data_IF_821796584756
#
_entry.id   IF_821796584756
#
_cell.length_a   1.000
_cell.length_b   1.000
_cell.length_c   1.000
_cell.angle_alpha   90.00
_cell.angle_beta   90.00
_cell.angle_gamma   90.00
#
_symmetry.space_group_name_H-M   'P 1'
#
loop_
_entity.id
_entity.type
_entity.pdbx_description
1 polymer ?
#
# COMPACT_ATOMS: atom_id res chain seq x y z
N UNK A 1 -14.53 -0.43 -6.28
CA UNK A 1 -14.19 0.44 -5.37
C UNK A 1 -13.15 1.12 -5.65
N UNK A 2 -11.40 0.01 -5.82
CA UNK A 2 -10.41 0.32 -6.90
C UNK A 2 -10.50 1.88 -7.71
N UNK A 3 -11.72 1.89 -8.98
CA UNK A 3 -11.63 2.83 -9.62
C UNK A 3 -12.17 4.43 -9.04
N UNK A 4 -13.07 4.06 -7.91
CA UNK A 4 -13.31 5.46 -6.89
C UNK A 4 -11.78 5.98 -6.24
N UNK A 5 -11.73 4.67 -5.93
CA UNK A 5 -10.29 5.66 -4.95
C UNK A 5 -8.95 5.81 -5.92
N UNK A 6 -8.86 5.64 -7.06
CA UNK A 6 -7.82 6.58 -8.16
C UNK A 6 -8.50 7.81 -8.38
N UNK A 7 -9.98 7.94 -8.62
CA UNK A 7 -10.66 9.33 -8.90
C UNK A 7 -10.49 9.74 -7.48
N UNK A 8 -10.61 9.58 -6.11
CA UNK A 8 -10.31 10.04 -5.48
C UNK A 8 -8.85 10.76 -4.95
N UNK A 9 -7.93 9.59 -5.74
CA UNK A 9 -6.70 10.03 -5.70
C UNK A 9 -5.84 11.17 -6.52
N UNK A 10 -6.13 11.25 -7.62
CA UNK A 10 -6.37 12.08 -8.92
C UNK A 10 -7.13 13.77 -8.29
N UNK A 11 -8.27 13.44 -7.31
CA UNK A 11 -9.50 15.00 -7.21
C UNK A 11 -7.92 15.20 -6.01
N UNK A 12 -7.42 14.55 -5.26
CA UNK A 12 -6.47 14.99 -4.06
C UNK A 12 -5.93 15.68 -4.61
N UNK A 13 -4.56 15.11 -5.48
CA UNK A 13 -3.51 15.34 -6.34
C UNK A 13 -3.57 16.76 -6.59
N UNK A 14 -5.00 17.00 -7.98
CA UNK A 14 -5.38 17.66 -8.98
C UNK A 14 -5.81 19.01 -7.94
N UNK A 15 -6.32 19.32 -6.82
CA UNK A 15 -7.35 19.92 -6.04
C UNK A 15 -5.84 20.50 -4.90
N UNK A 16 -4.19 19.90 -4.81
CA UNK A 16 -3.66 20.42 -3.92
C UNK A 16 -3.62 20.14 -2.97
N UNK A 17 -4.84 19.04 -1.98
CA UNK A 17 -5.03 18.44 -1.15
C UNK A 17 -4.26 17.93 0.13
N UNK A 18 -2.77 17.41 -0.48
CA UNK A 18 -1.98 16.51 0.14
C UNK A 18 -1.63 16.68 1.49
N UNK A 19 -1.64 18.09 1.88
CA UNK A 19 -1.11 18.69 3.32
C UNK A 19 -2.66 18.58 4.11
N UNK A 20 -4.14 18.46 3.81
CA UNK A 20 -4.92 18.15 4.21
C UNK A 20 -5.05 16.54 4.48
N UNK A 21 -4.49 15.74 3.85
CA UNK A 21 -4.30 13.95 4.03
C UNK A 21 -3.05 14.26 5.05
N UNK A 22 -1.88 15.28 5.50
CA UNK A 22 -1.12 15.13 6.78
C UNK A 22 0.06 14.92 6.03
N UNK A 23 0.04 15.14 4.84
CA UNK A 23 1.93 14.61 3.85
C UNK A 23 2.37 15.50 4.01
N UNK A 24 3.48 15.69 4.48
CA UNK A 24 4.94 17.37 4.63
C UNK A 24 5.19 17.91 3.33
N UNK A 25 5.35 18.71 3.25
CA UNK A 25 5.66 19.79 1.68
C UNK A 25 6.40 19.09 1.24
N UNK A 26 7.63 18.32 1.53
CA UNK A 26 8.81 18.05 0.72
C UNK A 26 8.24 16.55 -0.33
N UNK A 27 7.34 15.95 0.75
CA UNK A 27 6.41 14.99 -0.44
C UNK A 27 6.04 15.21 -1.47
N UNK A 28 5.33 16.50 -1.63
CA UNK A 28 4.17 16.50 -2.75
C UNK A 28 4.54 16.48 -3.83
N UNK A 29 5.66 17.01 -4.31
CA UNK A 29 6.42 17.41 -5.20
C UNK A 29 7.00 15.86 -5.74
N UNK A 30 7.18 14.52 -5.15
CA UNK A 30 7.38 12.88 -5.63
C UNK A 30 6.13 12.69 -5.86
N UNK A 31 5.37 12.95 -4.31
CA UNK A 31 3.73 12.21 -5.13
C UNK A 31 2.89 12.63 -6.39
N UNK A 32 3.15 13.94 -6.79
CA UNK A 32 2.68 14.02 -7.92
C UNK A 32 3.29 13.78 -9.07
N UNK A 33 4.90 14.26 -9.23
CA UNK A 33 5.83 13.22 -10.61
C UNK A 33 5.20 12.30 -10.72
N UNK A 34 4.71 11.47 -9.34
CA UNK A 34 4.79 9.39 -9.38
C UNK A 34 3.64 9.13 -9.85
N UNK A 35 2.39 10.31 -9.55
CA UNK A 35 0.80 9.97 -10.22
C UNK A 35 1.12 10.38 -11.41
N UNK A 36 1.69 11.64 -12.00
CA UNK A 36 1.82 11.98 -13.73
C UNK A 36 2.27 11.57 -14.41
N UNK A 37 3.47 10.60 -13.65
CA UNK A 37 4.06 9.45 -14.58
C UNK A 37 2.84 8.49 -14.71
N UNK A 38 2.15 8.31 -13.98
CA UNK A 38 1.48 6.73 -14.23
C UNK A 38 2.37 5.74 -13.71
N UNK A 39 3.11 6.01 -12.50
CA UNK A 39 3.96 5.11 -12.05
C UNK A 39 3.08 3.67 -11.52
N UNK A 40 3.40 2.37 -12.22
CA UNK A 40 2.19 1.12 -12.36
C UNK A 40 2.72 0.69 -10.63
N UNK A 41 1.56 0.16 -10.46
CA UNK A 41 1.67 -0.48 -8.86
C UNK A 41 1.60 -2.26 -9.07
N UNK A 42 1.41 -2.61 -7.99
CA UNK A 42 1.71 -4.14 -8.07
C UNK A 42 0.51 -4.52 -7.64
N UNK A 43 0.21 -4.49 -6.35
CA UNK A 43 -1.16 -4.77 -5.56
C UNK A 43 -1.62 -3.78 -4.56
N UNK A 44 -2.73 -4.41 -3.91
CA UNK A 44 -3.22 -3.85 -2.46
C UNK A 44 -4.34 -4.85 -1.68
N UNK A 45 -4.77 -4.12 -0.81
CA UNK A 45 -5.33 -5.19 -0.30
C UNK A 45 -6.78 -4.02 0.66
N UNK A 46 -8.12 -4.33 0.02
CA UNK A 46 -9.07 -3.65 0.96
C UNK A 46 -9.58 -4.13 2.16
N UNK A 47 -9.29 -3.82 3.45
CA UNK A 47 -10.13 -4.87 4.49
C UNK A 47 -11.82 -3.65 4.47
N UNK A 48 -12.93 -4.54 4.37
CA UNK A 48 -14.13 -4.84 4.18
C UNK A 48 -14.66 -5.17 5.50
N UNK A 49 -15.83 -4.54 5.59
CA UNK A 49 -16.87 -4.68 6.47
C UNK A 49 -17.96 -5.28 5.80
N UNK A 50 -18.43 -6.98 6.42
CA UNK A 50 -19.57 -7.88 5.63
C UNK A 50 -19.73 -8.88 6.41
N UNK A 51 -21.46 -8.55 6.29
CA UNK A 51 -22.35 -9.52 6.81
C UNK A 51 -22.85 -10.92 6.09
N UNK A 52 -22.43 -10.41 5.03
CA UNK A 52 -23.01 -12.31 4.29
C UNK A 52 -23.85 -11.55 3.23
N UNK A 53 -24.72 -10.43 3.34
CA UNK A 53 -25.86 -10.55 2.97
C UNK A 53 -26.24 -8.74 1.94
N UNK A 54 -25.19 -7.93 2.63
CA UNK A 54 -25.58 -6.54 2.15
C UNK A 54 -23.99 -6.45 1.65
N UNK A 55 -24.09 -4.83 0.39
CA UNK A 55 -22.93 -4.83 0.23
C UNK A 55 -21.79 -4.98 1.00
N UNK A 56 -20.56 -5.34 0.53
CA UNK A 56 -19.48 -4.79 1.72
C UNK A 56 -18.90 -3.81 1.86
N UNK A 57 -18.52 -2.54 2.62
CA UNK A 57 -18.35 -1.67 2.96
C UNK A 57 -16.27 -1.81 3.04
N UNK A 58 -16.42 -0.45 2.54
CA UNK A 58 -14.63 -0.26 2.48
C UNK A 58 -14.61 0.40 4.19
N UNK A 59 -13.72 -0.43 4.48
CA UNK A 59 -13.11 0.18 6.40
C UNK A 59 -11.52 0.91 6.09
N UNK A 60 -10.72 0.45 4.95
CA UNK A 60 -9.53 0.80 4.69
C UNK A 60 -9.13 0.51 3.14
N UNK A 61 -7.90 1.12 2.50
CA UNK A 61 -7.30 0.25 1.95
C UNK A 61 -5.61 0.42 1.70
N UNK A 62 -5.22 -0.68 2.46
CA UNK A 62 -3.98 -0.87 2.34
C UNK A 62 -3.23 -0.93 1.60
N UNK A 63 -2.68 0.54 0.18
CA UNK A 63 -2.38 0.10 -1.00
C UNK A 63 -1.36 0.28 -1.09
N UNK A 64 0.24 0.60 0.02
CA UNK A 64 1.32 1.23 0.12
C UNK A 64 1.90 -0.58 0.58
N UNK A 65 2.06 -0.89 1.49
CA UNK A 65 2.53 -2.04 2.16
C UNK A 65 1.25 -2.93 2.53
N UNK A 66 0.47 -3.79 1.39
CA UNK A 66 -0.25 -4.36 2.02
C UNK A 66 0.70 -5.73 2.26
N UNK A 67 0.10 -6.54 3.49
CA UNK A 67 0.91 -7.92 3.64
C UNK A 67 -0.20 -8.82 3.31
N UNK A 68 -0.35 -10.25 4.26
CA UNK A 68 -1.13 -11.49 4.52
C UNK A 68 -1.59 -11.67 3.00
N UNK A 69 -0.47 -11.75 1.89
CA UNK A 69 -0.28 -12.20 1.01
C UNK A 69 -0.44 -13.94 0.67
N UNK A 70 0.45 -14.66 1.55
CA UNK A 70 0.54 -15.94 1.94
C UNK A 70 -0.71 -16.32 1.96
N UNK A 71 -1.51 -15.92 3.01
CA UNK A 71 -2.56 -16.32 4.07
C UNK A 71 -3.61 -16.28 2.64
N UNK A 72 -3.95 -15.48 2.05
CA UNK A 72 -4.82 -15.39 0.71
C UNK A 72 -4.43 -15.99 -0.56
N UNK A 73 -3.34 -16.18 -0.67
CA UNK A 73 -2.83 -17.02 -2.04
C UNK A 73 -2.83 -18.78 -1.27
N UNK A 74 -2.41 -18.82 -1.01
CA UNK A 74 -1.81 -20.03 -0.31
C UNK A 74 -2.79 -21.21 0.82
N UNK A 75 -2.54 -20.43 1.98
CA UNK A 75 -3.33 -21.37 3.58
C UNK A 75 -4.68 -21.14 3.27
N UNK A 76 -5.48 -20.09 2.29
CA UNK A 76 -6.79 -20.23 2.44
C UNK A 76 -7.70 -21.69 1.47
N UNK A 77 -6.70 -21.53 0.35
CA UNK A 77 -6.60 -22.74 -0.59
C UNK A 77 -6.47 -24.04 0.27
N UNK A 78 -5.23 -24.34 0.72
CA UNK A 78 -5.69 -25.78 1.48
C UNK A 78 -6.46 -25.91 2.26
N UNK A 79 -6.89 -24.64 3.15
CA UNK A 79 -7.93 -25.01 3.56
C UNK A 79 -8.76 -25.67 3.39
N UNK A 80 -9.85 -24.31 2.35
CA UNK A 80 -10.75 -25.08 1.53
C UNK A 80 -10.61 -26.15 1.33
N UNK A 81 -9.30 -26.99 0.56
CA UNK A 81 -9.80 -28.31 0.28
C UNK A 81 -9.88 -29.06 1.18
N UNK A 82 -9.00 -28.69 2.64
CA UNK A 82 -9.33 -29.52 3.53
C UNK A 82 -10.40 -29.92 4.42
N UNK A 83 -11.39 -29.07 4.36
CA UNK A 83 -12.29 -28.44 5.09
C UNK A 83 -13.77 -28.37 4.53
N UNK A 84 -13.81 -27.67 3.26
CA UNK A 84 -15.01 -27.84 2.39
C UNK A 84 -14.76 -28.31 0.87
N UNK A 85 -14.16 -29.08 0.28
CA UNK A 85 -13.49 -29.54 -0.94
C UNK A 85 -14.75 -29.38 -2.01
N UNK A 86 -15.95 -29.21 -1.53
CA UNK A 86 -16.96 -29.06 -2.50
C UNK A 86 -17.31 -27.04 -2.91
N UNK A 87 -16.65 -26.44 -1.83
CA UNK A 87 -16.62 -25.05 -2.23
C UNK A 87 -15.60 -24.37 -3.31
N UNK A 88 -15.75 -23.02 -3.70
CA UNK A 88 -15.16 -22.17 -4.38
C UNK A 88 -14.49 -20.73 -3.51
N UNK A 89 -13.32 -20.59 -4.07
CA UNK A 89 -12.91 -19.28 -3.85
C UNK A 89 -12.47 -18.20 -4.84
N UNK A 90 -12.74 -17.19 -5.04
CA UNK A 90 -12.19 -16.32 -6.32
C UNK A 90 -10.84 -16.03 -5.73
N UNK A 91 -9.51 -17.29 -6.05
CA UNK A 91 -8.31 -16.90 -5.76
C UNK A 91 -7.72 -16.90 -6.85
N UNK A 92 -6.92 -15.89 -7.22
CA UNK A 92 -6.24 -16.25 -9.33
C UNK A 92 -4.79 -15.03 -8.33
N UNK A 93 -4.79 -15.04 -6.99
CA UNK A 93 -3.99 -13.76 -6.52
C UNK A 93 -2.44 -14.01 -7.29
N UNK A 94 -2.01 -15.22 -6.30
CA UNK A 94 -0.88 -15.60 -7.49
C UNK A 94 -0.42 -15.54 -8.67
N UNK A 95 -1.26 -15.91 -9.80
CA UNK A 95 -1.68 -15.68 -11.02
C UNK A 95 -1.06 -14.47 -11.57
N UNK A 96 -1.99 -13.82 -11.06
CA UNK A 96 -1.95 -12.19 -11.60
C UNK A 96 -0.99 -11.43 -10.84
N UNK A 97 -0.41 -11.83 -9.57
CA UNK A 97 1.06 -11.51 -9.76
C UNK A 97 2.17 -11.51 -10.46
N UNK A 98 2.32 -12.74 -10.93
CA UNK A 98 3.13 -13.42 -11.81
C UNK A 98 2.60 -12.43 -13.40
N UNK A 99 1.93 -12.51 -13.87
CA UNK A 99 1.25 -11.72 -14.54
C UNK A 99 1.51 -10.15 -14.60
N UNK A 100 1.51 -9.63 -13.33
CA UNK A 100 1.57 -8.30 -13.28
C UNK A 100 2.85 -7.41 -13.15
N UNK A 101 3.59 -8.49 -12.66
CA UNK A 101 5.45 -8.65 -12.61
C UNK A 101 5.96 -8.27 -14.00
N UNK A 102 5.81 -9.41 -14.90
CA UNK A 102 5.72 -9.42 -16.32
C UNK A 102 5.46 -7.90 -17.22
N UNK A 103 4.06 -7.54 -16.53
CA UNK A 103 3.45 -6.11 -17.23
C UNK A 103 4.50 -4.95 -16.70
N UNK A 104 5.10 -4.71 -15.51
CA UNK A 104 5.82 -3.59 -15.06
C UNK A 104 7.13 -3.33 -16.08
N UNK A 105 7.62 -3.98 -16.74
CA UNK A 105 8.88 -3.16 -17.20
C UNK A 105 9.50 -2.97 -16.37
N UNK A 106 9.85 -4.05 -15.13
CA UNK A 106 11.13 -4.08 -14.27
C UNK A 106 12.57 -4.24 -15.01
N UNK A 107 13.70 -3.11 -14.40
CA UNK A 107 14.62 -3.06 -15.37
C UNK A 107 15.97 -3.67 -14.14
N UNK A 108 16.60 -4.34 -14.66
CA UNK A 108 17.57 -5.14 -13.53
C UNK A 108 17.49 -5.83 -12.66
N UNK A 109 18.13 -6.15 -11.61
CA UNK A 109 17.73 -6.93 -10.51
C UNK A 109 16.69 -6.26 -9.98
N UNK A 110 15.81 -6.75 -9.24
CA UNK A 110 14.36 -6.54 -8.30
C UNK A 110 14.96 -6.57 -6.95
N UNK A 111 15.41 -5.75 -5.95
CA UNK A 111 15.06 -6.12 -4.61
C UNK A 111 14.17 -5.62 -3.99
N UNK A 112 13.57 -6.34 -3.06
CA UNK A 112 12.71 -6.75 -2.66
C UNK A 112 12.81 -6.56 -0.53
N UNK A 113 12.18 -5.42 -0.66
CA UNK A 113 13.22 -5.21 1.36
C UNK A 113 11.70 -4.84 1.98
N UNK A 114 12.47 -5.82 3.11
CA UNK A 114 11.50 -5.36 4.60
C UNK A 114 12.40 -5.31 5.20
N UNK A 115 12.25 -4.84 6.81
CA UNK A 115 12.79 -4.51 7.92
C UNK A 115 13.32 -6.21 8.60
N UNK A 116 14.30 -6.11 8.69
CA UNK A 116 15.46 -7.48 9.47
C UNK A 116 14.36 -8.25 10.29
N UNK A 117 13.58 -7.44 11.65
CA UNK A 117 13.34 -7.72 12.92
C UNK A 117 11.65 -8.00 12.57
N UNK A 118 11.53 -8.46 11.67
CA UNK A 118 9.74 -8.93 11.53
C UNK A 118 9.52 -9.96 10.47
N UNK A 119 9.09 -10.89 11.17
CA UNK A 119 8.60 -12.54 10.31
C UNK A 119 7.55 -12.05 9.36
N UNK A 120 6.64 -11.55 9.58
CA UNK A 120 5.23 -11.42 8.71
C UNK A 120 5.94 -10.66 7.26
N UNK A 121 6.41 -9.73 7.62
CA UNK A 121 7.09 -8.90 6.32
C UNK A 121 8.44 -9.83 5.37
N UNK A 122 9.06 -10.39 6.34
CA UNK A 122 9.65 -11.41 5.25
C UNK A 122 9.18 -12.75 5.01
N UNK A 123 8.00 -12.94 5.50
CA UNK A 123 7.40 -14.29 4.93
C UNK A 123 6.79 -13.40 3.71
N UNK A 124 6.71 -12.64 3.37
CA UNK A 124 5.45 -11.77 2.43
C UNK A 124 6.22 -11.25 1.78
N UNK A 125 7.71 -10.80 1.94
CA UNK A 125 8.49 -10.24 0.88
C UNK A 125 9.02 -11.82 -0.11
N UNK A 126 9.38 -12.92 0.52
CA UNK A 126 9.74 -13.83 -0.07
C UNK A 126 9.11 -15.12 -0.76
N UNK A 127 7.49 -14.15 -0.50
CA UNK A 127 6.12 -14.68 -1.37
C UNK A 127 6.26 -13.92 -2.75
N UNK A 128 6.54 -12.54 -2.39
CA UNK A 128 6.58 -11.82 -3.60
C UNK A 128 7.96 -12.19 -4.52
N UNK A 129 9.17 -12.53 -3.70
CA UNK A 129 10.23 -12.92 -4.66
C UNK A 129 9.86 -13.73 -5.69
N UNK A 130 9.50 -15.28 -5.13
CA UNK A 130 8.95 -16.74 -5.59
C UNK A 130 7.89 -16.10 -6.66
N UNK A 131 7.31 -15.19 -6.74
CA UNK A 131 6.13 -14.81 -7.77
C UNK A 131 7.04 -13.65 -8.72
N UNK A 132 8.00 -12.97 -8.36
CA UNK A 132 8.74 -12.61 -9.68
C UNK A 132 10.10 -13.18 -9.84
N UNK A 133 10.48 -14.26 -9.41
CA UNK A 133 11.15 -15.48 -10.22
C UNK A 133 10.18 -16.29 -11.20
N UNK A 134 9.17 -16.48 -10.49
CA UNK A 134 7.99 -17.18 -12.00
C UNK A 134 7.95 -16.27 -13.05
N UNK A 135 8.14 -14.69 -12.63
CA UNK A 135 7.53 -13.88 -13.66
C UNK A 135 8.96 -14.28 -15.19
N UNK A 136 9.91 -14.72 -14.48
CA UNK A 136 11.18 -14.74 -14.92
C UNK A 136 11.87 -13.33 -14.94
N UNK A 137 11.80 -12.62 -13.59
CA UNK A 137 12.84 -11.18 -13.15
C UNK A 137 13.56 -12.06 -12.20
N UNK A 138 15.25 -11.49 -12.10
CA UNK A 138 16.26 -12.01 -11.27
C UNK A 138 15.49 -10.87 -10.12
N UNK A 139 15.07 -11.56 -9.29
CA UNK A 139 14.98 -10.95 -7.54
C UNK A 139 15.41 -11.45 -6.63
N UNK A 140 15.80 -10.74 -5.47
CA UNK A 140 17.04 -11.13 -3.98
C UNK A 140 16.09 -10.20 -3.35
N UNK A 141 16.11 -10.85 -1.79
CA UNK A 141 15.90 -9.77 -0.78
C UNK A 141 16.84 -9.12 -0.18
N UNK A 142 16.82 -7.85 0.28
CA UNK A 142 17.70 -6.74 1.29
C UNK A 142 16.68 -6.40 2.25
N UNK A 143 17.36 -6.30 2.90
CA UNK A 143 17.07 -5.61 4.30
C UNK A 143 16.92 -4.10 4.33
N UNK A 144 16.45 -3.41 4.87
CA UNK A 144 16.14 -2.03 4.56
C UNK A 144 17.32 -1.22 5.12
N UNK A 145 18.01 -1.78 6.36
CA UNK A 145 19.20 -1.24 6.94
C UNK A 145 20.38 -1.69 6.17
N UNK A 146 20.35 -2.23 5.21
CA UNK A 146 21.30 -2.84 3.98
C UNK A 146 21.40 -1.98 2.76
N UNK A 147 20.65 -0.97 2.80
CA UNK A 147 20.17 0.08 1.66
C UNK A 147 21.36 1.47 1.85
N UNK A 148 22.16 1.46 1.05
CA UNK A 148 23.22 2.79 0.59
C UNK A 148 22.78 3.59 0.10
N UNK A 149 23.69 4.89 0.13
CA UNK A 149 23.38 6.23 -0.91
C UNK A 149 24.69 6.25 -1.38
N UNK A 150 25.14 6.34 -2.56
CA UNK A 150 25.93 6.54 -3.19
C UNK A 150 25.76 8.14 -3.38
N UNK A 151 26.84 9.15 -2.76
CA UNK A 151 26.25 10.48 -3.10
C UNK A 151 27.40 10.99 -4.47
N UNK A 152 27.86 10.13 -4.70
CA UNK A 152 29.08 10.40 -6.07
C UNK A 152 28.02 10.82 -7.44
N UNK A 153 27.69 9.17 -7.10
CA UNK A 153 26.42 8.91 -8.60
C UNK A 153 25.21 8.74 -8.42
N UNK A 154 24.56 9.81 -6.94
CA UNK A 154 23.26 9.51 -6.79
C UNK A 154 22.16 8.90 -7.15
N UNK A 155 22.58 7.95 -6.07
CA UNK A 155 22.04 6.19 -6.50
C UNK A 155 21.60 5.38 -5.12
N UNK A 156 20.70 4.69 -5.06
CA UNK A 156 21.17 3.52 -4.06
C UNK A 156 21.66 2.68 -3.83
N UNK A 157 22.37 2.12 -3.03
CA UNK A 157 23.29 1.03 -3.77
C UNK A 157 22.76 -0.33 -2.19
N UNK A 158 23.33 -1.43 -3.18
CA UNK A 158 23.21 -2.70 -1.93
C UNK A 158 24.62 -2.86 -1.52
N UNK A 159 24.98 -3.60 -0.04
CA UNK A 159 26.08 -3.96 0.65
C UNK A 159 27.30 -4.39 -0.61
N UNK A 160 27.01 -4.44 -1.71
CA UNK A 160 28.53 -4.53 -2.93
C UNK A 160 28.48 -3.47 -3.70
N UNK A 161 27.93 -2.42 -2.98
CA UNK A 161 27.80 -0.98 -4.04
C UNK A 161 27.41 -1.16 -5.48
N UNK A 162 26.48 -2.10 -5.46
CA UNK A 162 26.07 -2.31 -6.98
C UNK A 162 24.62 -1.59 -6.53
N UNK A 163 24.76 -0.74 -8.11
CA UNK A 163 22.99 0.10 -7.66
C UNK A 163 21.97 -0.74 -7.68
N UNK A 164 20.58 -0.50 -7.21
CA UNK A 164 19.65 -0.62 -6.80
C UNK A 164 18.60 0.17 -7.79
N UNK A 165 18.62 -0.18 -9.03
CA UNK A 165 17.47 0.13 -10.16
C UNK A 165 15.86 -0.30 -9.71
N UNK A 166 15.30 -0.92 -9.49
CA UNK A 166 14.17 -1.48 -9.06
C UNK A 166 13.99 -1.94 -7.54
N UNK A 167 13.10 -0.92 -6.58
CA UNK A 167 13.15 -1.80 -5.46
C UNK A 167 11.58 -1.98 -4.80
N UNK A 168 11.07 -2.89 -4.25
CA UNK A 168 9.87 -2.82 -3.93
C UNK A 168 10.30 -2.80 -2.51
N UNK A 169 9.40 -1.67 -2.15
CA UNK A 169 9.56 -1.86 -0.34
C UNK A 169 8.50 -2.12 0.69
N UNK A 170 8.54 -2.96 1.53
CA UNK A 170 7.96 -3.18 2.45
C UNK A 170 7.79 -2.11 3.45
N UNK A 171 7.77 -0.81 3.32
CA UNK A 171 8.03 0.10 4.42
C UNK A 171 7.20 1.34 4.04
N UNK A 172 6.36 1.62 5.01
CA UNK A 172 5.22 2.99 4.25
C UNK A 172 5.99 4.18 3.83
N UNK A 173 5.70 4.95 3.04
CA UNK A 173 6.00 5.95 2.36
C UNK A 173 5.66 7.27 3.26
N UNK A 174 5.18 7.05 4.19
CA UNK A 174 4.84 8.30 5.49
C UNK A 174 6.02 8.35 6.46
N UNK A 175 6.90 6.84 6.36
CA UNK A 175 7.73 7.07 7.10
C UNK A 175 8.86 7.88 6.44
N UNK A 176 9.17 6.62 5.42
CA UNK A 176 10.19 7.74 4.12
C UNK A 176 10.37 8.91 4.20
N UNK A 177 9.34 9.62 3.69
CA UNK A 177 8.97 11.52 3.83
C UNK A 177 9.49 11.48 4.52
N UNK A 178 9.97 11.29 6.45
CA UNK A 178 10.76 11.54 7.42
C UNK A 178 11.95 11.65 7.54
N UNK A 179 12.49 10.40 7.14
CA UNK A 179 13.78 9.68 6.88
C UNK A 179 14.74 10.69 6.27
N UNK A 180 16.07 10.81 6.57
CA UNK A 180 17.07 11.27 5.88
C UNK A 180 17.59 10.99 4.43
N UNK A 181 16.97 9.49 4.30
CA UNK A 181 17.26 8.88 3.02
C UNK A 181 15.73 9.11 2.02
N UNK A 182 15.02 9.40 2.41
CA UNK A 182 13.55 9.92 1.55
C UNK A 182 14.13 10.96 0.70
N UNK A 183 14.79 12.31 1.40
CA UNK A 183 15.35 12.76 0.34
C UNK A 183 15.74 13.07 -0.91
N UNK A 184 16.39 11.97 -0.92
CA UNK A 184 17.36 10.95 -2.07
C UNK A 184 16.66 10.76 -3.09
N UNK A 185 15.30 10.17 -2.98
CA UNK A 185 14.63 9.07 -3.74
C UNK A 185 14.58 10.16 -5.25
N UNK A 186 13.79 11.64 -5.10
CA UNK A 186 13.41 12.40 -6.03
C UNK A 186 14.45 12.71 -7.05
N UNK A 187 15.95 12.40 -6.50
CA UNK A 187 17.04 12.80 -7.09
C UNK A 187 17.56 11.17 -7.95
N UNK A 188 17.18 10.23 -7.47
CA UNK A 188 17.45 8.62 -7.81
C UNK A 188 16.95 8.46 -8.60
N UNK A 189 17.68 7.47 -9.92
CA UNK A 189 16.92 6.88 -10.38
C UNK A 189 16.38 5.27 -10.19
N UNK A 190 16.48 5.08 -9.17
CA UNK A 190 15.61 3.77 -8.68
C UNK A 190 14.33 3.91 -8.26
N UNK A 191 13.98 3.09 -9.12
CA UNK A 191 12.39 2.59 -9.05
C UNK A 191 11.83 2.02 -8.63
N UNK A 192 10.77 2.79 -7.29
CA UNK A 192 10.37 2.27 -5.84
C UNK A 192 9.23 1.56 -6.08
N UNK A 193 8.74 0.39 -5.66
CA UNK A 193 7.29 -0.39 -5.54
C UNK A 193 6.88 -0.14 -4.54
N UNK A 194 5.82 -0.18 -3.72
CA UNK A 194 4.69 0.44 -4.31
C UNK A 194 5.10 2.28 -4.84
N UNK A 195 4.28 2.40 -5.34
CA UNK A 195 5.32 3.82 -6.28
C UNK A 195 4.19 4.92 -4.96
N UNK A 196 5.13 5.58 -4.74
CA UNK A 196 4.64 7.36 -3.93
C UNK A 196 3.25 7.85 -4.11
N UNK A 197 2.87 7.55 -5.31
CA UNK A 197 1.47 8.07 -5.28
C UNK A 197 0.18 7.18 -4.32
N UNK A 198 0.49 6.06 -4.46
CA UNK A 198 -0.16 4.99 -2.99
C UNK A 198 -0.32 5.37 -1.96
N UNK A 199 0.91 6.36 -1.61
CA UNK A 199 0.74 6.75 -0.03
C UNK A 199 -0.91 7.37 0.29
N UNK A 200 -1.11 8.20 -0.99
CA UNK A 200 -2.58 8.76 -0.76
C UNK A 200 -3.51 7.91 -0.66
N UNK A 201 -3.60 6.54 -0.81
CA UNK A 201 -4.81 5.64 -0.98
C UNK A 201 -4.23 4.76 0.35
N UNK A 202 -3.41 4.85 0.90
CA UNK A 202 -2.98 3.95 2.30
C UNK A 202 -3.37 4.89 3.54
N UNK A 203 -3.65 6.40 3.19
CA UNK A 203 -4.33 7.52 4.10
C UNK A 203 -5.53 7.52 4.71
N UNK A 204 -5.90 7.56 5.44
CA UNK A 204 -7.36 7.20 6.07
C UNK A 204 -8.10 8.44 5.38
N UNK A 205 -7.86 9.44 5.81
CA UNK A 205 -8.14 10.88 4.83
C UNK A 205 -8.52 10.82 3.57
N UNK A 206 -8.37 9.27 2.64
CA UNK A 206 -8.44 9.18 1.58
C UNK A 206 -10.50 8.89 1.75
N UNK A 207 -10.78 8.58 3.51
CA UNK A 207 -11.97 8.17 3.01
C UNK A 207 -12.92 9.09 2.79
N UNK A 208 -12.74 10.14 3.77
CA UNK A 208 -13.65 11.48 4.04
C UNK A 208 -13.45 12.14 2.43
N UNK A 209 -12.48 11.90 1.81
CA UNK A 209 -12.80 12.53 -0.34
C UNK A 209 -13.53 11.53 -0.64
N UNK A 210 -13.60 9.64 -0.64
CA UNK A 210 -14.34 9.00 -1.05
C UNK A 210 -15.84 9.66 -0.97
N UNK A 211 -16.10 9.64 0.21
CA UNK A 211 -17.50 10.41 0.80
C UNK A 211 -17.59 11.60 0.16
N UNK A 212 -17.26 12.32 -0.10
CA UNK A 212 -17.29 13.85 -0.64
C UNK A 212 -17.75 13.73 -2.56
N UNK A 213 -17.00 12.71 -2.64
CA UNK A 213 -17.21 12.65 -4.17
C UNK A 213 -18.31 11.13 -4.67
N UNK A 214 -18.42 10.54 -3.74
CA UNK A 214 -19.49 9.26 -3.80
C UNK A 214 -20.31 8.94 -2.63
N UNK A 215 -20.94 9.93 -2.00
CA UNK A 215 -21.69 10.35 -1.12
C UNK A 215 -23.20 9.18 -1.32
N UNK A 216 -24.14 8.05 -0.42
CA UNK A 216 -24.70 7.39 -0.48
C UNK A 216 -23.75 6.18 -1.40
N UNK A 217 -22.70 6.29 -1.92
CA UNK A 217 -22.66 4.35 -2.62
C UNK A 217 -22.33 3.32 -1.60
N UNK A 218 -23.01 2.46 -2.20
CA UNK A 218 -23.03 0.96 -1.07
C UNK A 218 -22.28 0.40 -0.13
N UNK A 219 -21.09 1.18 -1.23
CA UNK A 219 -19.72 -0.09 -0.30
C UNK A 219 -19.00 1.30 0.33
N UNK A 220 -19.02 2.47 0.61
CA UNK A 220 -18.72 2.90 1.31
C UNK A 220 -19.70 3.24 2.48
N UNK A 221 -18.55 3.95 4.15
CA UNK A 221 -19.55 3.98 4.57
C UNK A 221 -18.68 6.21 5.18
N UNK A 222 -20.17 6.82 5.72
CA UNK A 222 -19.80 7.90 5.69
C UNK A 222 -18.90 8.36 6.62
N UNK A 223 -17.76 9.24 5.76
CA UNK A 223 -16.62 9.52 6.74
C UNK A 223 -16.24 10.68 6.88
N UNK A 224 -16.25 12.32 7.59
CA UNK A 224 -15.65 12.89 7.91
C UNK A 224 -14.15 13.46 8.30
N UNK A 225 -13.46 14.81 7.93
CA UNK A 225 -12.49 14.86 8.29
C UNK A 225 -12.21 15.95 10.03
N UNK A 226 -13.86 15.78 10.28
CA UNK A 226 -14.01 16.82 11.47
C UNK A 226 -15.43 15.81 12.42
N UNK A 227 -15.29 15.75 13.34
CA UNK A 227 -16.20 15.21 14.19
C UNK A 227 -17.60 16.32 14.29
N UNK A 228 -18.99 15.18 14.74
CA UNK A 228 -19.62 16.22 15.22
C UNK A 228 -20.81 15.84 13.92
N UNK A 229 -20.73 14.89 12.81
CA UNK A 229 -21.79 14.75 12.23
C UNK A 229 -22.27 13.42 12.51
N UNK A 230 -21.69 12.30 13.26
CA UNK A 230 -22.16 11.02 13.41
C UNK A 230 -22.30 11.26 14.98
N UNK A 231 -23.51 9.92 15.49
CA UNK A 231 -22.97 9.69 17.11
C UNK A 231 -22.71 8.12 17.21
N UNK A 232 -22.14 7.57 16.49
CA UNK A 232 -21.69 5.99 16.43
C UNK A 232 -20.64 6.59 15.28
N UNK A 233 -19.46 6.33 15.48
CA UNK A 233 -18.19 6.33 14.91
C UNK A 233 -17.01 6.03 15.18
N UNK A 234 -15.83 5.59 14.53
CA UNK A 234 -14.35 5.22 14.35
C UNK A 234 -13.83 6.38 14.27
N UNK A 235 -13.16 7.18 14.98
CA UNK A 235 -11.89 8.18 15.11
C UNK A 235 -11.07 7.42 14.94
N UNK A 236 -10.02 7.50 13.64
CA UNK A 236 -9.22 6.98 13.10
C UNK A 236 -8.00 8.10 12.68
N UNK A 237 -6.92 7.85 13.49
CA UNK A 237 -5.35 8.69 12.89
C UNK A 237 -5.40 8.94 11.11
N UNK A 238 -4.74 10.20 10.79
CA UNK A 238 -4.34 9.83 9.14
C UNK A 238 -3.98 8.90 8.84
N UNK A 239 -2.55 8.60 9.55
CA UNK A 239 -1.52 7.58 9.67
C UNK A 239 -1.94 6.64 10.45
N UNK A 240 -1.85 5.18 10.58
CA UNK A 240 -2.17 4.44 11.76
C UNK A 240 -1.85 2.90 11.15
N UNK A 241 -1.57 1.96 12.04
CA UNK A 241 -1.20 0.51 11.37
C UNK A 241 -1.59 -0.58 12.39
N UNK A 242 -2.56 -1.51 12.53
CA UNK A 242 -3.10 -2.44 13.46
C UNK A 242 -3.62 -2.13 14.15
N UNK A 243 -4.99 -0.74 13.60
CA UNK A 243 -5.79 -0.43 14.51
C UNK A 243 -5.26 0.79 15.71
N UNK A 244 -4.17 0.98 15.69
CA UNK A 244 -3.33 2.23 16.51
C UNK A 244 -3.78 3.16 16.83
N UNK A 245 -4.29 3.90 17.84
CA UNK A 245 -5.01 4.97 17.92
C UNK A 245 -6.29 5.16 17.42
N UNK A 246 -7.20 3.98 17.57
CA UNK A 246 -8.58 3.97 16.83
C UNK A 246 -8.98 3.97 17.81
N UNK A 247 -10.22 5.46 18.01
CA UNK A 247 -11.29 5.36 18.77
C UNK A 247 -12.87 5.12 18.56
N UNK A 248 -13.65 4.12 19.65
CA UNK A 248 -14.98 4.28 19.09
C UNK A 248 -15.52 4.98 19.90
N UNK A 249 -16.46 5.99 19.19
CA UNK A 249 -17.14 6.90 19.61
C UNK A 249 -19.01 6.27 19.68
N UNK A 250 -19.32 6.07 20.69
CA UNK A 250 -20.43 5.56 20.97
C UNK A 250 -21.61 6.42 21.86
N UNK A 251 -23.08 6.47 22.27
CA UNK A 251 -23.69 7.62 23.52
C UNK A 251 -23.24 6.86 24.18
N UNK A 252 -22.81 5.66 24.57
CA UNK A 252 -22.41 4.94 25.96
C UNK A 252 -21.30 5.49 26.77
N UNK A 253 -20.45 6.14 25.96
CA UNK A 253 -18.77 6.56 25.85
C UNK A 253 -17.80 6.16 24.56
N UNK A 254 -16.52 6.02 25.26
CA UNK A 254 -15.23 5.97 24.54
C UNK A 254 -14.70 4.78 24.63
N UNK A 255 -14.53 3.54 23.49
CA UNK A 255 -14.25 2.51 23.61
C UNK A 255 -12.58 2.04 22.79
#
# INVERSE_FOLDING_TARGET
LHAMCLEAADHVIAQGRLAQLGFPKQAHALIDASWQKREPSLYGRFDLAYDGHSPPRMLEYNADTPTSLLESAVAQWYWLQDVFPQADQFNSLHERLVERWQQMGVQGPLHIASLDDNEEDWVCTHYLIETALQAGLQAEHITLENIGWDSAQQRFVDMAQKPITSLFKLYPWEWIFQEPFGQHIAASPTRFIEPAWKAVLSCKGILPVLWELFEGHPNLLPAYFEPGRLTHYARKPLFSREGANVQLHTPQGLS
#
